data_IF_852450958033
#
_entry.id   IF_852450958033
#
_cell.length_a   1.000
_cell.length_b   1.000
_cell.length_c   1.000
_cell.angle_alpha   90.00
_cell.angle_beta   90.00
_cell.angle_gamma   90.00
#
_symmetry.space_group_name_H-M   'P 1'
#
loop_
_entity.id
_entity.type
_entity.pdbx_description
1 polymer ?
#
# COMPACT_ATOMS: atom_id res chain seq x y z
N UNK A 1 -4.64 -4.22 32.89
CA UNK A 1 -3.92 -4.87 31.59
C UNK A 1 -4.14 -6.35 32.05
N UNK A 2 -4.58 -6.85 31.27
CA UNK A 2 -4.97 -8.62 31.46
C UNK A 2 -3.42 -9.61 31.53
N UNK A 3 -3.37 -10.73 32.33
CA UNK A 3 -2.07 -11.26 32.65
C UNK A 3 -1.73 -12.11 31.26
N UNK A 4 -2.23 -11.74 30.04
CA UNK A 4 -2.08 -12.00 28.53
C UNK A 4 -1.77 -11.22 28.22
N UNK A 5 -1.59 -10.26 28.20
CA UNK A 5 -0.88 -8.35 28.03
C UNK A 5 0.69 -8.66 28.79
N UNK A 6 0.93 -9.02 28.98
CA UNK A 6 2.06 -9.45 30.22
C UNK A 6 3.14 -10.41 29.70
N UNK A 7 2.77 -11.19 29.15
CA UNK A 7 3.13 -12.42 28.56
C UNK A 7 3.83 -12.13 27.28
N UNK A 8 2.84 -11.49 26.40
CA UNK A 8 3.15 -10.82 25.41
C UNK A 8 4.39 -9.97 25.23
N UNK A 9 4.46 -9.05 26.15
CA UNK A 9 5.59 -7.91 26.20
C UNK A 9 6.84 -8.62 26.87
N UNK A 10 6.70 -9.80 27.02
CA UNK A 10 8.30 -10.20 27.47
C UNK A 10 9.73 -10.10 26.51
N UNK A 11 8.76 -10.61 25.28
CA UNK A 11 10.25 -11.09 24.03
C UNK A 11 10.30 -9.82 23.63
N UNK A 12 9.94 -8.25 24.06
CA UNK A 12 10.42 -6.91 23.25
C UNK A 12 11.10 -6.12 24.38
N UNK A 13 12.06 -5.30 23.78
CA UNK A 13 13.29 -4.63 24.37
C UNK A 13 12.08 -3.46 24.91
N UNK A 14 12.48 -2.52 25.64
CA UNK A 14 12.05 -1.16 25.93
C UNK A 14 11.61 -0.24 24.35
N UNK A 15 12.57 -0.06 23.73
CA UNK A 15 12.01 0.58 22.70
C UNK A 15 11.04 -0.08 21.82
N UNK A 16 10.91 -1.13 21.71
CA UNK A 16 9.99 -2.28 20.95
C UNK A 16 8.60 -2.04 21.73
N UNK A 17 9.04 -2.41 22.53
CA UNK A 17 7.53 -2.14 23.86
C UNK A 17 6.72 -1.12 24.18
N UNK A 18 7.13 0.03 23.88
CA UNK A 18 7.25 1.79 23.79
C UNK A 18 6.32 2.04 22.12
N UNK A 19 7.05 1.40 21.00
CA UNK A 19 5.99 1.51 20.43
C UNK A 19 4.64 0.46 19.76
N UNK A 20 5.17 -0.67 20.66
CA UNK A 20 3.97 -1.20 20.67
C UNK A 20 2.39 -1.57 21.72
N UNK A 21 3.30 -0.59 22.76
CA UNK A 21 1.92 -0.31 23.87
C UNK A 21 1.42 1.39 23.07
N UNK A 22 1.51 2.10 22.17
CA UNK A 22 1.17 2.91 21.97
C UNK A 22 0.07 2.81 21.09
N UNK A 23 -1.52 2.77 21.27
CA UNK A 23 -2.47 2.20 20.53
C UNK A 23 -2.79 3.09 19.52
N UNK A 24 -2.74 4.50 19.95
CA UNK A 24 -3.77 5.21 19.38
C UNK A 24 -2.75 6.75 18.93
N UNK A 25 -3.39 7.18 16.99
CA UNK A 25 -2.78 8.12 16.73
C UNK A 25 -1.25 7.92 15.90
N UNK A 26 -1.31 8.51 14.98
CA UNK A 26 0.10 8.56 13.98
C UNK A 26 1.71 8.04 14.94
N UNK A 27 2.04 7.16 14.29
CA UNK A 27 3.44 6.53 14.82
C UNK A 27 4.08 5.62 13.75
N UNK A 28 5.56 6.93 13.61
CA UNK A 28 6.61 6.46 12.65
C UNK A 28 7.54 5.36 13.84
N UNK A 29 7.84 4.57 13.48
CA UNK A 29 9.52 3.50 13.86
C UNK A 29 9.97 3.17 12.61
N UNK A 30 11.20 4.42 13.37
CA UNK A 30 12.88 3.79 12.56
C UNK A 30 13.35 2.52 13.19
N UNK A 31 13.74 2.29 12.20
CA UNK A 31 14.71 0.87 12.77
C UNK A 31 15.44 0.45 11.54
N UNK A 32 16.65 -0.03 12.19
CA UNK A 32 17.86 -0.44 11.16
C UNK A 32 17.41 -2.20 11.08
N UNK A 33 18.19 -2.79 10.07
CA UNK A 33 18.42 -3.78 9.52
C UNK A 33 18.43 -4.91 10.73
N UNK A 34 17.55 -5.66 11.23
CA UNK A 34 17.57 -6.49 12.18
C UNK A 34 17.68 -6.17 13.49
N UNK A 35 16.68 -5.29 13.96
CA UNK A 35 16.04 -4.51 14.95
C UNK A 35 14.72 -4.81 14.99
N UNK A 36 14.00 -5.59 14.29
CA UNK A 36 12.60 -6.33 14.75
C UNK A 36 11.99 -5.86 14.35
N UNK A 37 11.73 -4.80 12.87
CA UNK A 37 10.67 -3.77 12.48
C UNK A 37 9.59 -5.00 12.52
N UNK A 38 9.51 -6.39 11.81
CA UNK A 38 8.41 -6.85 11.40
C UNK A 38 7.53 -7.52 13.03
N UNK A 39 8.85 -7.95 13.42
CA UNK A 39 8.49 -8.71 15.12
C UNK A 39 7.68 -7.24 15.99
N UNK A 40 8.16 -6.36 16.02
CA UNK A 40 7.26 -5.00 16.84
C UNK A 40 5.82 -4.74 16.00
N UNK A 41 6.08 -4.74 14.73
CA UNK A 41 4.53 -4.49 13.82
C UNK A 41 3.55 -5.58 14.28
N UNK A 42 4.17 -6.48 14.03
CA UNK A 42 3.42 -8.09 14.74
C UNK A 42 2.77 -8.44 15.76
N UNK A 43 3.40 -7.61 17.07
CA UNK A 43 3.35 -7.26 18.48
C UNK A 43 2.15 -6.04 18.89
N UNK A 44 2.19 -5.20 17.96
CA UNK A 44 1.40 -4.27 17.84
C UNK A 44 0.44 -4.52 17.48
N UNK A 45 -0.29 -5.25 16.41
CA UNK A 45 -1.36 -6.01 16.02
C UNK A 45 -1.79 -6.74 17.18
N UNK A 46 -1.58 -7.55 18.04
CA UNK A 46 -1.45 -8.47 18.98
C UNK A 46 -1.86 -7.58 19.73
N UNK A 47 -1.71 -6.79 19.91
CA UNK A 47 -1.86 -5.68 21.40
C UNK A 47 -3.21 -4.75 21.02
N UNK A 48 -3.37 -4.65 19.82
CA UNK A 48 -4.45 -3.85 19.36
C UNK A 48 -5.36 -5.29 20.08
N UNK A 49 -5.54 -6.32 19.22
CA UNK A 49 -6.69 -7.11 19.80
C UNK A 49 -6.90 -7.59 21.13
N UNK A 50 -5.47 -7.53 21.98
CA UNK A 50 -5.64 -8.09 23.28
C UNK A 50 -6.28 -6.71 23.94
N UNK A 51 -6.47 -5.02 23.58
CA UNK A 51 -7.06 -4.37 23.99
C UNK A 51 -8.28 -4.25 23.01
N UNK A 52 -9.12 -5.29 22.13
CA UNK A 52 -10.79 -5.23 21.89
C UNK A 52 -10.45 -4.28 20.92
N UNK A 53 -9.67 -4.28 19.96
CA UNK A 53 -9.74 -3.88 18.78
C UNK A 53 -10.35 -4.74 17.97
N UNK A 54 -11.06 -4.42 16.92
CA UNK A 54 -12.15 -5.58 16.28
C UNK A 54 -11.32 -5.69 15.31
N UNK A 55 -10.59 -7.14 14.51
CA UNK A 55 -9.73 -7.29 13.98
C UNK A 55 -9.80 -7.03 12.53
N UNK A 56 -11.12 -7.18 11.92
CA UNK A 56 -11.71 -6.59 11.27
C UNK A 56 -11.31 -5.44 10.78
N UNK A 57 -11.36 -4.25 11.61
CA UNK A 57 -10.70 -2.89 11.76
C UNK A 57 -9.50 -2.47 11.49
N UNK A 58 -8.39 -3.56 11.48
CA UNK A 58 -7.32 -3.47 11.35
C UNK A 58 -6.60 -4.09 9.75
N UNK A 59 -5.88 -2.77 9.00
CA UNK A 59 -4.89 -3.00 7.92
C UNK A 59 -3.56 -2.96 8.18
N UNK A 60 -3.13 -4.23 7.65
CA UNK A 60 -2.08 -4.70 7.76
C UNK A 60 -1.40 -4.81 6.56
N UNK A 61 -0.28 -3.89 5.98
CA UNK A 61 0.71 -3.90 4.40
C UNK A 61 1.82 -4.17 4.36
N UNK A 62 2.31 -4.56 3.77
CA UNK A 62 3.83 -5.56 3.39
C UNK A 62 4.12 -5.42 2.05
N UNK A 63 5.33 -5.21 1.53
CA UNK A 63 5.80 -5.17 0.66
C UNK A 63 5.31 -6.39 -0.45
N UNK A 64 5.99 -7.67 0.06
CA UNK A 64 5.73 -8.73 -0.69
C UNK A 64 4.50 -9.85 0.30
N UNK A 65 3.82 -10.68 -0.77
CA UNK A 65 2.76 -11.86 -0.19
C UNK A 65 3.55 -12.36 0.38
N UNK A 66 5.11 -13.13 0.50
CA UNK A 66 5.96 -13.73 1.76
C UNK A 66 5.90 -13.01 3.01
N UNK A 67 6.39 -11.74 2.90
CA UNK A 67 6.09 -11.11 4.31
C UNK A 67 5.04 -10.89 4.80
N UNK A 68 3.72 -10.95 4.65
CA UNK A 68 2.57 -10.75 4.66
C UNK A 68 2.29 -12.27 5.28
N UNK A 69 2.54 -13.07 4.40
CA UNK A 69 2.08 -14.57 5.30
C UNK A 69 2.67 -14.90 6.45
N UNK A 70 3.99 -14.57 6.19
CA UNK A 70 4.84 -14.96 7.31
C UNK A 70 4.24 -14.10 8.87
N UNK A 71 3.75 -12.90 8.57
CA UNK A 71 3.42 -12.33 9.63
C UNK A 71 2.12 -12.72 10.05
N UNK A 72 1.43 -13.34 8.78
CA UNK A 72 -0.12 -13.77 9.41
C UNK A 72 0.11 -14.78 9.97
N UNK A 73 1.01 -16.05 9.86
CA UNK A 73 0.74 -16.94 10.53
C UNK A 73 1.96 -16.91 11.99
N UNK A 74 2.39 -16.24 11.86
CA UNK A 74 3.13 -15.39 13.57
C UNK A 74 1.84 -14.94 14.57
N UNK A 75 1.18 -14.42 13.68
CA UNK A 75 0.23 -13.62 14.78
C UNK A 75 -1.69 -14.66 14.56
N UNK A 76 -1.31 -15.31 13.68
CA UNK A 76 -2.50 -16.85 14.39
C UNK A 76 -1.64 -17.64 15.29
N UNK A 77 -0.18 -18.33 15.21
CA UNK A 77 0.25 -18.65 16.37
C UNK A 77 0.31 -18.32 17.57
N UNK A 78 0.24 -16.95 17.68
CA UNK A 78 0.46 -15.80 19.12
C UNK A 78 -0.79 -15.83 19.44
N UNK A 79 -1.94 -15.80 18.66
CA UNK A 79 -3.08 -15.18 19.42
C UNK A 79 -4.28 -16.78 19.37
N UNK A 80 -3.57 -17.71 18.66
CA UNK A 80 -4.75 -19.12 18.77
C UNK A 80 -5.97 -18.81 17.68
N UNK A 81 -6.20 -17.93 16.81
CA UNK A 81 -7.70 -17.57 16.17
C UNK A 81 -7.25 -17.74 15.09
N UNK A 82 -8.58 -17.70 14.27
CA UNK A 82 -8.89 -17.87 12.24
C UNK A 82 -9.43 -16.31 12.68
N UNK A 83 -9.98 -15.52 13.30
CA UNK A 83 -10.37 -14.46 12.93
C UNK A 83 -9.21 -13.82 13.12
N UNK A 84 -8.39 -13.01 12.02
CA UNK A 84 -7.25 -12.12 11.48
C UNK A 84 -7.71 -10.85 10.56
N UNK A 85 -6.89 -9.76 11.22
CA UNK A 85 -7.16 -8.73 10.32
C UNK A 85 -6.65 -8.96 8.90
N UNK A 86 -6.98 -7.97 8.08
CA UNK A 86 -6.76 -7.92 6.51
C UNK A 86 -4.91 -8.23 6.70
N UNK A 87 -4.39 -8.84 6.20
CA UNK A 87 -2.93 -9.30 5.87
C UNK A 87 -2.25 -9.32 5.19
N UNK A 88 -1.68 -8.30 4.24
CA UNK A 88 -1.48 -8.11 2.61
C UNK A 88 -0.50 -7.28 2.05
N UNK A 89 -0.34 -7.26 0.33
CA UNK A 89 0.06 -5.96 0.20
C UNK A 89 -0.65 -5.03 0.01
N UNK A 90 -0.18 -4.09 -0.61
CA UNK A 90 -1.14 -3.06 -1.24
C UNK A 90 -2.04 -2.97 -2.16
N UNK A 91 -1.65 -3.93 -3.17
CA UNK A 91 -2.28 -4.12 -4.54
C UNK A 91 -3.27 -5.50 -3.90
N UNK A 92 -2.92 -5.94 -3.36
CA UNK A 92 -3.71 -7.21 -2.35
C UNK A 92 -5.06 -6.60 -1.72
N UNK A 93 -4.84 -5.20 -0.91
CA UNK A 93 -5.80 -4.37 -0.35
C UNK A 93 -6.75 -3.55 -1.19
N UNK A 94 -6.16 -3.06 -2.17
CA UNK A 94 -6.80 -1.92 -3.72
C UNK A 94 -7.45 -3.01 -4.13
N UNK A 95 -7.19 -4.32 -4.40
CA UNK A 95 -7.84 -5.37 -5.36
C UNK A 95 -9.03 -5.69 -4.56
N UNK A 96 -8.94 -6.34 -3.08
CA UNK A 96 -10.71 -6.07 -2.44
C UNK A 96 -11.10 -5.31 -2.41
N UNK A 97 -10.93 -3.96 -2.63
CA UNK A 97 -11.94 -2.82 -2.17
C UNK A 97 -12.03 -2.71 -4.17
N UNK A 98 -11.45 -2.67 -5.13
CA UNK A 98 -12.02 -2.56 -6.14
C UNK A 98 -12.87 -4.26 -6.75
N UNK A 99 -12.70 -5.00 -6.27
CA UNK A 99 -13.89 -6.42 -6.29
C UNK A 99 -15.50 -5.98 -6.31
N UNK A 100 -15.13 -4.90 -5.12
CA UNK A 100 -16.53 -4.42 -4.77
C UNK A 100 -17.33 -2.81 -5.43
N UNK A 101 -16.00 -2.61 -5.49
CA UNK A 101 -16.45 -0.78 -5.76
C UNK A 101 -16.24 -0.20 -7.27
N UNK A 102 -15.60 -1.05 -8.24
CA UNK A 102 -15.06 -1.19 -9.76
C UNK A 102 -16.38 -0.26 -10.13
N UNK A 103 -17.52 -0.77 -10.33
CA UNK A 103 -18.93 -0.50 -10.59
C UNK A 103 -19.14 0.88 -10.29
N UNK A 104 -18.37 1.61 -9.52
CA UNK A 104 -18.60 3.14 -9.57
C UNK A 104 -17.96 4.22 -10.67
N UNK A 105 -16.76 3.17 -11.12
CA UNK A 105 -15.92 3.55 -12.63
C UNK A 105 -16.42 2.76 -13.83
N UNK A 106 -17.47 2.13 -13.86
CA UNK A 106 -18.38 1.99 -15.05
C UNK A 106 -17.27 0.41 -15.48
N UNK A 107 -16.35 -0.20 -14.31
CA UNK A 107 -16.30 -1.67 -14.52
C UNK A 107 -17.34 -2.90 -14.05
N UNK A 108 -17.34 -3.72 -14.76
CA UNK A 108 -17.78 -4.88 -14.24
C UNK A 108 -17.06 -5.78 -12.82
N UNK A 109 -17.28 -5.92 -11.66
CA UNK A 109 -16.76 -6.59 -10.95
C UNK A 109 -15.14 -8.15 -10.96
N UNK A 110 -16.46 -8.56 -11.79
CA UNK A 110 -15.19 -9.17 -12.43
C UNK A 110 -14.62 -9.28 -13.45
N UNK A 111 -14.01 -7.98 -13.38
CA UNK A 111 -12.55 -7.54 -14.24
C UNK A 111 -11.70 -8.82 -14.46
N UNK A 112 -10.77 -8.41 -15.27
CA UNK A 112 -9.47 -9.48 -15.45
C UNK A 112 -8.11 -8.03 -14.92
N UNK A 113 -7.22 -9.23 -14.50
CA UNK A 113 -5.77 -8.28 -14.40
C UNK A 113 -4.95 -9.00 -15.60
N UNK A 114 -4.66 -7.87 -15.93
CA UNK A 114 -3.41 -7.81 -17.00
C UNK A 114 -1.81 -8.29 -16.17
N UNK A 115 -1.47 -9.31 -16.87
CA UNK A 115 -0.02 -9.53 -16.81
C UNK A 115 0.96 -8.17 -17.71
N UNK A 116 2.26 -8.03 -17.34
CA UNK A 116 3.24 -7.04 -18.28
C UNK A 116 3.19 -7.47 -19.59
N UNK A 117 3.01 -8.91 -19.54
CA UNK A 117 3.07 -9.41 -21.33
C UNK A 117 1.79 -9.01 -22.17
N UNK A 118 0.30 -8.89 -21.58
CA UNK A 118 -0.97 -8.55 -21.93
C UNK A 118 -0.88 -7.11 -22.01
N UNK A 119 -0.16 -6.31 -20.99
CA UNK A 119 -0.13 -4.91 -21.20
C UNK A 119 0.64 -4.58 -22.12
N UNK A 120 1.50 -4.79 -22.33
CA UNK A 120 2.63 -4.49 -23.41
C UNK A 120 1.73 -4.94 -24.93
N UNK A 121 1.09 -5.81 -24.94
CA UNK A 121 0.33 -6.38 -26.57
C UNK A 121 -0.75 -5.04 -26.57
N UNK A 122 -1.50 -4.79 -25.43
CA UNK A 122 -2.63 -3.75 -25.26
C UNK A 122 -1.91 -2.32 -25.87
N UNK A 123 -0.14 -2.34 -25.36
CA UNK A 123 0.41 -1.11 -25.60
C UNK A 123 0.64 -0.92 -27.11
N UNK A 124 0.85 -2.19 -27.63
CA UNK A 124 1.03 -2.50 -29.26
C UNK A 124 -0.08 -2.19 -30.29
N UNK A 125 -1.15 -2.88 -29.45
CA UNK A 125 -2.59 -2.39 -29.93
C UNK A 125 -2.99 -1.02 -29.70
N UNK A 126 -2.29 -0.48 -29.04
CA UNK A 126 -2.99 1.60 -28.96
C UNK A 126 -2.15 2.26 -30.27
N UNK A 127 -0.73 1.68 -29.90
CA UNK A 127 -0.17 2.45 -31.41
C UNK A 127 -0.76 1.87 -32.36
N UNK A 128 -0.88 0.93 -32.82
CA UNK A 128 -1.40 1.11 -34.27
C UNK A 128 -2.79 1.22 -34.53
N UNK A 129 -3.76 1.58 -33.48
CA UNK A 129 -4.51 2.29 -33.21
C UNK A 129 -4.70 3.47 -33.58
N UNK A 130 -3.72 4.35 -33.95
CA UNK A 130 -3.14 5.89 -33.52
C UNK A 130 -2.74 5.63 -34.91
N UNK A 131 -2.49 4.91 -35.59
CA UNK A 131 -1.60 5.14 -37.19
C UNK A 131 -0.08 5.51 -36.66
N UNK A 132 0.49 5.11 -35.47
CA UNK A 132 1.57 6.09 -35.30
C UNK A 132 3.11 4.52 -35.70
N UNK A 133 2.86 3.89 -36.47
CA UNK A 133 3.44 2.90 -37.51
C UNK A 133 4.76 3.63 -37.38
N UNK A 134 5.75 4.96 -37.36
CA UNK A 134 6.76 5.09 -37.41
C UNK A 134 7.30 5.65 -35.88
N UNK A 135 6.71 5.21 -34.72
CA UNK A 135 6.93 5.27 -33.52
C UNK A 135 8.18 4.44 -32.98
N UNK A 136 9.46 5.16 -33.09
CA UNK A 136 10.66 4.56 -33.17
C UNK A 136 10.62 3.98 -31.19
N UNK A 137 10.06 4.28 -30.63
CA UNK A 137 9.40 3.54 -29.31
C UNK A 137 9.32 2.05 -29.21
N UNK A 138 9.61 1.15 -28.68
CA UNK A 138 8.70 -0.40 -28.40
C UNK A 138 8.21 -0.41 -27.59
N UNK A 139 6.74 -1.02 -27.98
CA UNK A 139 5.80 -1.24 -27.05
C UNK A 139 6.13 -1.17 -25.21
N UNK A 140 7.06 -2.32 -25.44
CA UNK A 140 7.94 -2.50 -24.28
C UNK A 140 7.90 -1.15 -23.50
N UNK A 141 9.01 -0.65 -24.15
CA UNK A 141 9.83 0.74 -23.56
C UNK A 141 8.56 1.60 -23.47
N UNK A 142 7.47 1.70 -24.27
CA UNK A 142 5.92 2.56 -23.85
C UNK A 142 5.64 2.53 -22.72
N UNK A 143 5.18 1.31 -22.37
CA UNK A 143 4.99 0.29 -21.24
C UNK A 143 5.88 0.53 -19.83
N UNK A 144 7.02 0.65 -20.26
CA UNK A 144 7.75 0.98 -18.51
C UNK A 144 7.63 2.68 -18.35
N UNK A 145 7.43 3.09 -19.40
CA UNK A 145 7.29 4.41 -19.28
C UNK A 145 6.07 5.14 -18.84
N UNK A 146 4.81 4.35 -19.30
CA UNK A 146 3.71 4.68 -18.83
C UNK A 146 3.19 3.80 -16.96
N UNK A 147 3.82 2.91 -17.07
CA UNK A 147 3.92 2.36 -15.48
C UNK A 147 4.95 2.92 -15.10
N UNK A 148 6.33 3.99 -15.02
CA UNK A 148 6.78 4.89 -14.04
C UNK A 148 6.06 6.18 -13.96
N UNK A 149 4.96 6.45 -14.71
CA UNK A 149 4.48 7.84 -14.97
C UNK A 149 3.39 7.15 -13.66
N UNK A 150 2.57 6.52 -13.99
CA UNK A 150 1.16 6.03 -12.82
C UNK A 150 2.08 5.55 -11.41
N UNK A 151 3.19 5.35 -11.36
CA UNK A 151 4.03 5.09 -10.02
C UNK A 151 4.15 6.43 -9.22
N UNK A 152 4.38 7.71 -10.02
CA UNK A 152 4.73 8.86 -9.95
C UNK A 152 3.84 9.34 -9.19
N UNK A 153 2.46 8.89 -9.66
CA UNK A 153 1.76 9.75 -9.08
C UNK A 153 0.86 10.95 -10.31
N UNK A 154 -0.44 10.24 -10.86
CA UNK A 154 -1.06 11.03 -12.29
C UNK A 154 -1.28 12.47 -11.82
N UNK A 155 -0.80 12.67 -10.59
CA UNK A 155 -1.33 14.08 -10.24
C UNK A 155 -0.36 15.36 -10.92
N UNK A 156 0.77 14.65 -11.47
CA UNK A 156 2.03 15.11 -12.66
C UNK A 156 1.64 15.06 -14.07
N UNK A 157 0.95 15.62 -14.54
CA UNK A 157 0.62 15.39 -16.16
C UNK A 157 1.58 15.57 -16.81
N UNK A 158 2.75 16.62 -16.13
CA UNK A 158 3.53 17.07 -16.76
C UNK A 158 5.23 16.20 -17.29
N UNK A 159 4.89 15.02 -16.60
CA UNK A 159 5.82 13.98 -16.91
C UNK A 159 5.43 13.48 -17.78
N UNK A 160 4.40 12.78 -18.43
CA UNK A 160 4.50 12.49 -19.76
C UNK A 160 4.22 13.06 -21.09
N UNK A 161 5.60 12.88 -21.93
CA UNK A 161 5.25 13.30 -23.35
C UNK A 161 4.19 13.64 -24.03
N UNK A 162 3.62 14.68 -25.05
CA UNK A 162 2.67 14.62 -25.44
C UNK A 162 2.15 13.34 -26.41
N UNK A 163 3.28 12.67 -27.03
CA UNK A 163 3.40 11.58 -27.80
C UNK A 163 2.76 10.22 -26.54
N UNK A 164 3.34 10.73 -25.96
CA UNK A 164 3.25 9.00 -25.44
C UNK A 164 1.49 9.31 -23.88
N UNK A 165 1.23 10.33 -23.58
CA UNK A 165 -0.04 10.61 -23.22
C UNK A 165 -1.07 10.47 -24.29
N UNK A 166 -0.72 10.07 -25.46
CA UNK A 166 -2.15 9.63 -26.49
C UNK A 166 -2.34 8.34 -26.41
N UNK A 167 -0.59 8.17 -26.41
CA UNK A 167 -0.50 6.60 -26.16
C UNK A 167 -1.39 5.99 -24.43
N UNK A 168 -0.90 6.80 -23.76
CA UNK A 168 -1.81 6.10 -22.41
C UNK A 168 -3.10 6.21 -22.39
N UNK A 169 -3.94 7.29 -22.88
CA UNK A 169 -5.00 7.40 -23.23
C UNK A 169 -5.64 6.39 -24.26
N UNK A 170 -5.39 6.22 -24.79
CA UNK A 170 -5.68 5.11 -25.74
C UNK A 170 -5.84 3.32 -25.21
N UNK A 171 -4.80 3.02 -24.48
CA UNK A 171 -4.45 2.04 -23.13
C UNK A 171 -5.26 1.88 -22.21
N UNK A 172 -5.68 3.30 -21.92
CA UNK A 172 -6.45 3.09 -20.87
C UNK A 172 -7.88 3.03 -21.31
N UNK A 173 -8.27 3.09 -22.85
CA UNK A 173 -9.40 3.26 -23.39
C UNK A 173 -9.64 1.33 -23.48
N UNK A 174 -8.66 0.70 -23.67
CA UNK A 174 -8.77 -0.59 -24.11
C UNK A 174 -8.89 -1.44 -22.98
N UNK A 175 -8.00 -0.92 -22.06
CA UNK A 175 -8.16 -1.21 -20.79
C UNK A 175 -9.78 -1.82 -20.61
N UNK A 176 -10.44 -0.52 -20.32
CA UNK A 176 -11.56 -0.52 -19.97
C UNK A 176 -12.63 -1.45 -20.57
N UNK A 177 -12.31 -1.36 -21.96
CA UNK A 177 -12.79 -1.99 -22.77
C UNK A 177 -13.60 -3.26 -22.56
N UNK A 178 -12.09 -3.73 -22.68
CA UNK A 178 -11.45 -5.27 -22.21
C UNK A 178 -12.14 -5.90 -20.51
N UNK A 179 -12.74 -5.00 -19.83
CA UNK A 179 -13.19 -5.22 -18.48
C UNK A 179 -11.62 -5.46 -18.31
N UNK A 180 -10.68 -4.82 -18.10
CA UNK A 180 -9.43 -5.37 -17.27
C UNK A 180 -8.94 -4.40 -16.67
N UNK A 181 -7.72 -4.19 -15.75
CA UNK A 181 -6.60 -3.29 -15.34
C UNK A 181 -5.28 -4.06 -15.07
N UNK A 182 -4.41 -3.08 -15.80
CA UNK A 182 -3.25 -3.68 -15.51
C UNK A 182 -2.96 -3.48 -13.88
N UNK A 183 -1.34 -3.87 -13.18
CA UNK A 183 -0.80 -4.17 -12.12
C UNK A 183 -1.14 -2.64 -11.62
N UNK A 184 -0.82 -2.12 -11.72
CA UNK A 184 -0.77 -0.14 -11.17
C UNK A 184 -1.93 0.50 -11.06
N UNK A 185 -3.29 -0.11 -11.75
CA UNK A 185 -3.76 0.48 -11.63
C UNK A 185 -5.21 0.23 -10.44
N UNK A 186 -4.15 -0.98 -10.03
CA UNK A 186 -4.91 -1.46 -9.03
C UNK A 186 -5.23 -0.55 -7.73
N UNK A 187 -3.74 0.07 -8.14
CA UNK A 187 -3.63 1.39 -6.86
C UNK A 187 -4.53 2.70 -7.08
N UNK A 188 -4.46 3.08 -8.59
CA UNK A 188 -4.78 4.35 -9.20
C UNK A 188 -6.33 3.80 -8.86
N UNK A 189 -6.89 3.32 -9.47
CA UNK A 189 -8.17 3.00 -9.58
C UNK A 189 -9.23 3.06 -8.11
N UNK A 190 -8.42 2.39 -7.02
CA UNK A 190 -9.03 2.46 -5.65
C UNK A 190 -9.04 4.30 -5.53
N UNK A 191 -7.90 4.68 -5.60
CA UNK A 191 -7.69 6.25 -5.29
C UNK A 191 -8.93 7.09 -6.00
N UNK A 192 -8.97 6.67 -7.27
CA UNK A 192 -9.60 7.72 -8.29
C UNK A 192 -11.23 7.28 -7.94
N UNK A 193 -11.53 6.14 -7.19
CA UNK A 193 -13.18 5.27 -6.57
C UNK A 193 -13.05 7.12 -5.61
N UNK A 194 -12.09 6.36 -4.64
CA UNK A 194 -12.09 7.65 -3.18
C UNK A 194 -12.05 8.90 -3.40
N UNK A 195 -11.71 9.66 -4.51
CA UNK A 195 -11.44 11.09 -4.73
C UNK A 195 -12.72 11.87 -5.40
N UNK A 196 -13.36 10.37 -6.31
CA UNK A 196 -14.58 10.99 -7.01
C UNK A 196 -16.25 10.22 -6.28
N UNK A 197 -15.82 9.62 -5.41
CA UNK A 197 -16.93 8.86 -4.46
C UNK A 197 -16.61 9.08 -3.04
N UNK A 198 -16.94 10.40 -2.30
CA UNK A 198 -17.00 10.47 -0.89
C UNK A 198 -17.56 9.39 0.03
N UNK A 199 -18.65 9.51 -0.57
CA UNK A 199 -19.72 8.51 0.41
C UNK A 199 -18.79 6.58 0.23
N UNK A 200 -17.92 6.66 -0.83
CA UNK A 200 -17.47 5.44 -0.61
C UNK A 200 -16.32 5.10 0.26
N UNK A 201 -15.39 6.45 0.13
CA UNK A 201 -14.36 6.66 0.81
C UNK A 201 -14.65 6.45 2.60
N UNK A 202 -15.98 7.37 3.31
CA UNK A 202 -16.19 7.54 4.55
C UNK A 202 -16.57 5.97 4.46
N UNK A 203 -17.30 5.24 4.01
CA UNK A 203 -17.89 3.83 4.37
C UNK A 203 -16.36 2.69 4.44
N UNK A 204 -15.45 2.79 3.78
CA UNK A 204 -13.45 2.42 4.41
C UNK A 204 -13.03 2.86 5.37
N UNK A 205 -13.42 4.42 5.70
CA UNK A 205 -12.60 4.97 7.01
C UNK A 205 -13.47 4.15 8.16
N UNK A 206 -14.52 3.77 8.35
CA UNK A 206 -15.54 3.88 9.28
C UNK A 206 -14.76 2.50 9.37
N UNK A 207 -15.14 1.52 8.20
CA UNK A 207 -14.70 -0.13 8.66
C UNK A 207 -13.19 -0.42 8.66
N UNK A 208 -12.23 0.39 8.50
CA UNK A 208 -11.02 0.52 8.80
C UNK A 208 -10.53 1.39 9.45
N UNK A 209 -10.06 1.23 10.84
CA UNK A 209 -9.63 1.82 11.91
C UNK A 209 -8.30 2.04 12.12
N UNK A 210 -7.58 1.69 11.47
CA UNK A 210 -6.19 0.94 12.11
C UNK A 210 -5.76 0.65 10.94
N UNK A 211 -4.08 1.07 10.90
CA UNK A 211 -3.67 0.67 9.16
C UNK A 211 -2.11 0.91 9.73
N UNK A 212 -1.44 -0.43 9.71
CA UNK A 212 -0.01 -0.69 9.66
C UNK A 212 0.83 -1.10 8.88
N UNK A 213 1.87 -0.21 8.43
CA UNK A 213 2.33 -0.13 7.01
C UNK A 213 3.87 -0.90 7.35
N UNK A 214 4.27 -2.21 6.85
CA UNK A 214 5.55 -2.60 7.05
C UNK A 214 6.21 -2.29 5.66
N UNK A 215 7.68 -1.57 6.12
CA UNK A 215 8.81 -1.72 4.98
C UNK A 215 8.40 0.19 4.43
N UNK A 216 7.88 0.67 4.77
CA UNK A 216 7.13 2.26 4.43
C UNK A 216 8.36 3.01 3.38
N UNK A 217 9.61 3.02 3.73
CA UNK A 217 10.52 3.16 2.70
C UNK A 217 10.67 2.96 1.03
N UNK A 218 10.00 1.51 0.79
CA UNK A 218 9.47 0.87 -0.40
C UNK A 218 8.61 1.84 -0.89
N UNK A 219 7.44 2.61 0.06
CA UNK A 219 6.21 2.51 -0.60
C UNK A 219 6.39 3.82 -1.84
N UNK A 220 5.43 3.44 -2.71
CA UNK A 220 5.23 4.77 -4.03
C UNK A 220 4.18 6.14 -3.65
N UNK A 221 4.08 6.73 -4.53
CA UNK A 221 3.35 8.09 -3.93
C UNK A 221 1.79 7.45 -4.48
N UNK A 222 1.57 6.69 -4.96
CA UNK A 222 -0.27 6.34 -5.29
C UNK A 222 -0.35 5.20 -3.63
N UNK A 223 0.12 4.22 -3.45
CA UNK A 223 0.39 3.95 -1.93
C UNK A 223 0.12 4.85 -1.32
N UNK A 224 1.60 5.19 -0.61
CA UNK A 224 1.23 6.53 0.32
C UNK A 224 -0.27 7.10 0.64
N UNK A 225 -0.55 8.25 -0.95
CA UNK A 225 -1.48 8.63 -1.12
C UNK A 225 -2.86 7.65 -0.80
N UNK A 226 -3.07 7.00 -0.98
CA UNK A 226 -4.34 5.35 -0.96
C UNK A 226 -4.58 5.33 0.56
N UNK A 227 -3.54 5.07 1.46
CA UNK A 227 -3.46 5.18 2.81
C UNK A 227 -3.36 6.31 3.91
N UNK A 228 -3.19 7.69 2.83
CA UNK A 228 -3.21 8.51 4.05
C UNK A 228 -4.72 9.01 3.64
N UNK A 229 -5.59 8.99 2.40
CA UNK A 229 -6.74 8.91 2.57
C UNK A 229 -7.51 7.98 3.56
N UNK A 230 -7.02 6.93 3.54
CA UNK A 230 -8.17 5.91 4.13
C UNK A 230 -7.96 6.25 5.73
N UNK A 231 -6.45 6.54 6.45
CA UNK A 231 -6.17 6.52 7.66
C UNK A 231 -6.67 8.34 8.11
N UNK A 232 -7.23 9.52 7.35
CA UNK A 232 -7.12 10.65 7.58
C UNK A 232 -8.50 11.23 8.50
N UNK A 233 -9.16 10.01 8.83
CA UNK A 233 -10.58 10.01 9.61
C UNK A 233 -9.70 9.76 11.20
N UNK A 234 -9.76 8.48 11.73
CA UNK A 234 -9.22 7.74 12.56
C UNK A 234 -7.77 8.17 12.90
N UNK A 235 -6.62 8.77 12.24
CA UNK A 235 -5.76 8.87 12.01
C UNK A 235 -4.48 7.54 13.13
N UNK A 236 -5.53 6.41 12.98
CA UNK A 236 -4.51 5.32 13.76
C UNK A 236 -3.63 4.54 12.55
N UNK A 237 -2.40 5.26 12.10
CA UNK A 237 -1.39 4.98 11.06
C UNK A 237 -0.29 4.35 12.15
N UNK A 238 0.09 3.52 11.86
CA UNK A 238 1.72 3.15 12.15
C UNK A 238 2.79 2.90 10.97
N UNK A 239 3.71 3.28 10.86
CA UNK A 239 4.45 3.17 9.76
C UNK A 239 5.56 2.79 10.42
N UNK A 240 6.34 1.47 9.49
CA UNK A 240 7.90 1.13 9.97
C UNK A 240 8.42 1.05 8.95
N UNK A 241 9.95 1.42 9.20
CA UNK A 241 10.84 1.87 8.04
C UNK A 241 12.05 2.08 8.93
N UNK A 242 13.13 2.26 7.37
CA UNK A 242 14.70 1.85 7.39
C UNK A 242 14.86 3.39 6.70
N UNK A 243 15.53 3.82 7.39
CA UNK A 243 16.04 5.26 6.58
C UNK A 243 17.28 5.16 5.89
N UNK A 244 18.40 3.88 6.12
CA UNK A 244 19.72 3.40 5.24
C UNK A 244 18.84 2.26 4.01
N UNK A 245 18.03 1.59 4.16
CA UNK A 245 17.64 0.39 3.15
C UNK A 245 16.68 1.32 2.04
N UNK A 246 16.67 2.54 1.51
CA UNK A 246 15.80 3.00 0.43
C UNK A 246 16.32 1.94 -0.94
N UNK A 247 16.54 0.62 -0.91
CA UNK A 247 17.31 0.18 -2.24
C UNK A 247 16.30 -0.04 -4.12
N UNK A 248 15.13 0.46 -3.25
CA UNK A 248 13.84 0.15 -4.70
C UNK A 248 13.72 1.53 -5.02
N UNK A 249 14.16 2.28 -5.58
CA UNK A 249 14.08 3.45 -6.37
C UNK A 249 14.12 3.40 -7.35
N UNK A 250 14.36 1.72 -8.35
CA UNK A 250 13.82 2.10 -9.37
C UNK A 250 12.29 1.16 -9.74
N UNK A 251 11.75 1.03 -8.57
CA UNK A 251 10.17 1.35 -8.61
C UNK A 251 9.91 2.39 -8.20
N UNK A 252 10.23 3.56 -8.38
CA UNK A 252 9.96 4.83 -7.79
C UNK A 252 9.86 4.54 -6.55
N UNK A 253 10.20 4.07 -5.38
CA UNK A 253 10.36 4.48 -4.07
C UNK A 253 10.97 5.73 -3.88
N UNK A 254 10.25 6.79 -2.58
CA UNK A 254 10.63 7.61 -2.86
C UNK A 254 11.15 8.21 -1.26
N UNK A 255 12.11 7.80 -0.93
CA UNK A 255 12.83 8.09 0.64
C UNK A 255 11.71 9.14 1.16
N UNK A 256 12.37 10.04 0.55
CA UNK A 256 11.40 11.59 1.11
C UNK A 256 9.51 11.20 1.69
N UNK A 257 9.24 9.89 1.19
CA UNK A 257 7.95 9.76 2.16
C UNK A 257 8.07 9.23 3.82
N UNK A 258 9.54 9.24 4.45
CA UNK A 258 9.39 8.99 5.47
C UNK A 258 9.40 10.59 6.08
N UNK A 259 10.03 11.07 5.37
CA UNK A 259 10.27 12.63 5.91
C UNK A 259 9.25 13.90 5.74
N UNK A 260 7.93 12.81 4.52
CA UNK A 260 7.03 13.72 4.42
C UNK A 260 5.68 13.30 5.69
N UNK A 261 6.00 12.12 5.91
CA UNK A 261 5.18 11.54 7.05
C UNK A 261 4.91 12.34 8.07
N UNK A 262 5.90 13.07 8.72
CA UNK A 262 5.93 13.92 9.72
C UNK A 262 5.00 15.16 9.09
N UNK A 263 5.20 16.14 8.05
CA UNK A 263 4.23 16.69 7.62
C UNK A 263 2.98 16.63 7.49
N UNK A 264 2.97 15.41 7.16
CA UNK A 264 1.74 15.06 6.76
C UNK A 264 0.51 14.35 8.22
N UNK A 265 1.68 14.20 9.53
CA UNK A 265 0.98 13.51 10.53
C UNK A 265 1.65 14.46 11.81
N UNK A 266 1.51 15.96 11.79
CA UNK A 266 2.50 16.53 12.68
C UNK A 266 2.45 16.12 14.03
N UNK A 267 1.20 15.24 14.62
CA UNK A 267 1.25 14.59 16.02
C UNK A 267 2.04 13.10 15.91
N UNK A 268 2.93 12.59 15.12
CA UNK A 268 3.00 11.12 15.18
C UNK A 268 4.28 11.21 16.21
N UNK A 269 4.05 10.22 16.83
CA UNK A 269 4.83 9.37 18.00
C UNK A 269 6.10 9.08 17.04
N UNK A 270 7.26 8.92 17.28
CA UNK A 270 8.72 9.03 16.85
C UNK A 270 9.68 8.03 17.43
N UNK A 271 9.36 6.44 17.21
CA UNK A 271 10.25 5.75 17.80
C UNK A 271 11.32 4.89 16.99
N UNK A 272 12.45 4.64 17.73
CA UNK A 272 13.92 4.49 17.08
C UNK A 272 14.17 2.83 17.97
N UNK A 273 14.49 2.34 17.03
CA UNK A 273 14.74 0.76 17.53
C UNK A 273 16.20 0.64 17.12
N UNK A 274 17.15 0.85 17.94
CA UNK A 274 18.72 1.05 17.49
C UNK A 274 19.41 -0.57 17.61
N UNK A 275 18.82 -1.31 18.58
CA UNK A 275 19.05 -2.63 19.42
C UNK A 275 19.18 -3.84 17.91
N UNK A 276 20.54 -4.06 17.11
CA UNK A 276 20.11 -5.42 16.51
C UNK A 276 20.48 -6.39 17.15
N UNK A 277 19.67 -7.82 16.26
CA UNK A 277 19.71 -8.93 16.57
C UNK A 277 20.29 -9.88 15.97
N UNK A 278 21.03 -9.30 14.82
CA UNK A 278 21.49 -9.81 13.54
C UNK A 278 23.17 -10.28 13.89
#
# INVERSE_FOLDING_TARGET
>A
MTNSNLKILKDLNPSQKQAVLNLSGPSLIIAGAGAGKTKTLTYKVINLIANKIEPSSIVVLTFTNKAALEMKDRIQKLLKTKNLPFIGTFHGFALKILRVEAKNLGYKNNFSIFDEGESITLVKKAINNLNLANFKNSASNVYKKISFYKNKGTDNESYLPASLKVIYLEYEKLLKEHNAFDFDNLILKALEIFKKHPEVLEKYQKKYSYFLIDEFQDTNSPQYQLIKLLASENKNITVVGDDWQSIYSFRSADYRILLNFQKDWPQAKIFFLEQNYR
#
